data_IF_200559489472
#
_entry.id   IF_200559489472
#
_cell.length_a   1.000
_cell.length_b   1.000
_cell.length_c   1.000
_cell.angle_alpha   90.00
_cell.angle_beta   90.00
_cell.angle_gamma   90.00
#
_symmetry.space_group_name_H-M   'P 1'
#
loop_
_entity.id
_entity.type
_entity.pdbx_description
1 polymer ?
#
# COMPACT_ATOMS: atom_id res chain seq x y z
N UNK A 1 -10.41 -0.62 5.88
CA UNK A 1 -10.95 -1.27 5.81
C UNK A 1 -12.51 -1.21 7.11
N UNK A 2 -13.64 -1.83 6.29
CA UNK A 2 -14.93 -1.70 7.42
C UNK A 2 -15.11 -2.80 7.80
N UNK A 3 -15.44 -2.97 9.43
CA UNK A 3 -15.23 -4.13 10.06
C UNK A 3 -13.83 -4.43 11.01
N UNK A 4 -13.30 -3.84 11.20
CA UNK A 4 -11.93 -3.86 11.96
C UNK A 4 -11.72 -2.91 13.30
N UNK A 5 -12.10 -3.53 13.93
CA UNK A 5 -12.59 -2.24 15.20
C UNK A 5 -11.12 -2.14 16.44
N UNK A 6 -10.38 -2.23 15.60
CA UNK A 6 -8.87 -1.96 16.32
C UNK A 6 -8.00 -2.07 15.21
N UNK A 7 -7.53 -0.89 15.28
CA UNK A 7 -5.53 -0.88 15.11
C UNK A 7 -5.58 -1.60 13.70
N UNK A 8 -5.77 -0.86 12.63
CA UNK A 8 -5.05 -1.56 11.46
C UNK A 8 -3.92 -1.86 11.27
N UNK A 9 -3.23 -2.23 11.87
CA UNK A 9 -1.47 -2.46 11.01
C UNK A 9 -1.84 -2.89 9.73
N UNK A 10 -1.42 -2.19 9.39
CA UNK A 10 -1.45 -2.45 7.25
C UNK A 10 -2.96 -2.80 7.31
N UNK A 11 -3.67 -1.94 6.44
CA UNK A 11 -4.32 -1.94 5.62
C UNK A 11 -3.91 -1.88 4.32
N UNK A 12 -3.63 -2.46 3.21
CA UNK A 12 -2.47 -1.93 2.18
C UNK A 12 -3.55 -1.52 1.21
N UNK A 13 -4.88 -1.77 1.10
CA UNK A 13 -5.77 -1.21 0.66
C UNK A 13 -6.00 0.04 0.62
N UNK A 14 -5.52 0.87 1.56
CA UNK A 14 -5.52 2.32 3.00
C UNK A 14 -4.83 3.52 2.42
N UNK A 15 -3.53 2.13 2.36
CA UNK A 15 -2.25 3.04 1.61
C UNK A 15 -1.92 3.67 0.29
N UNK A 16 -2.84 2.52 -0.24
CA UNK A 16 -2.86 2.71 -2.22
C UNK A 16 -3.56 4.24 -1.97
N UNK A 17 -4.99 3.74 -1.30
CA UNK A 17 -6.01 5.01 -1.31
C UNK A 17 -4.94 6.57 -1.18
N UNK A 18 -4.20 6.38 -0.21
CA UNK A 18 -3.76 7.85 0.64
C UNK A 18 -2.87 8.10 -0.40
N UNK A 19 -1.99 7.41 -1.08
CA UNK A 19 -0.56 7.31 -2.16
C UNK A 19 -1.54 8.42 -3.24
N UNK A 20 -2.46 7.40 -3.92
CA UNK A 20 -3.51 7.85 -5.17
C UNK A 20 -4.06 9.42 -4.69
N UNK A 21 -4.48 9.56 -3.53
CA UNK A 21 -5.38 11.20 -3.38
C UNK A 21 -4.49 11.94 -3.05
N UNK A 22 -3.00 11.85 -2.45
CA UNK A 22 -1.74 12.72 -2.55
C UNK A 22 -1.61 13.16 -3.71
N UNK A 23 -1.24 12.49 -4.80
CA UNK A 23 -0.75 12.61 -5.80
C UNK A 23 -1.59 13.56 -6.94
N UNK A 24 -3.30 13.13 -6.85
CA UNK A 24 -4.57 14.00 -6.80
C UNK A 24 -4.54 15.18 -6.36
N UNK A 25 -4.27 15.37 -5.18
CA UNK A 25 -4.32 16.85 -4.40
C UNK A 25 -3.22 17.66 -5.10
N UNK A 26 -2.10 16.82 -5.27
CA UNK A 26 -0.92 17.88 -5.56
C UNK A 26 -0.93 18.12 -7.24
N UNK A 27 -1.69 17.81 -8.19
CA UNK A 27 -2.00 17.55 -9.58
C UNK A 27 -0.64 16.87 -10.05
N UNK A 28 -0.03 16.24 -9.50
CA UNK A 28 0.83 15.82 -10.60
C UNK A 28 1.02 15.43 -12.06
N UNK A 29 2.06 15.53 -12.86
CA UNK A 29 1.61 15.57 -14.50
C UNK A 29 1.64 13.88 -14.14
N UNK A 30 1.77 13.48 -15.84
CA UNK A 30 1.44 12.06 -16.02
C UNK A 30 3.36 11.62 -16.05
N UNK A 31 3.44 9.95 -14.99
CA UNK A 31 4.92 9.61 -14.79
C UNK A 31 4.86 8.44 -13.83
N UNK A 32 5.92 8.06 -13.65
CA UNK A 32 6.14 7.08 -12.61
C UNK A 32 6.12 7.97 -11.27
N UNK A 33 5.38 7.39 -9.60
CA UNK A 33 5.43 8.02 -8.61
C UNK A 33 5.72 6.56 -7.33
N UNK A 34 6.66 6.87 -6.50
CA UNK A 34 6.73 6.51 -5.02
C UNK A 34 6.46 7.36 -4.24
N UNK A 35 5.54 6.59 -3.47
CA UNK A 35 5.14 7.57 -2.19
C UNK A 35 5.48 7.03 -0.48
N UNK A 36 6.34 7.17 -0.24
CA UNK A 36 6.50 6.76 1.30
C UNK A 36 5.72 6.88 2.10
N UNK A 37 4.87 6.34 2.84
CA UNK A 37 3.98 6.12 3.89
C UNK A 37 4.76 5.30 5.04
N UNK A 38 4.88 6.46 6.20
CA UNK A 38 5.30 5.60 7.70
C UNK A 38 3.92 5.04 8.37
N UNK A 39 3.74 4.34 8.40
CA UNK A 39 2.73 3.31 9.09
C UNK A 39 3.31 2.83 10.70
N UNK A 40 2.11 2.86 11.30
CA UNK A 40 2.45 1.92 12.68
C UNK A 40 3.82 0.68 12.81
N UNK A 41 3.30 -0.31 11.48
CA UNK A 41 3.80 -1.65 11.10
C UNK A 41 5.38 -1.31 10.45
N UNK A 42 5.93 0.40 10.22
CA UNK A 42 7.03 -0.07 9.44
C UNK A 42 6.97 1.04 8.46
N UNK A 43 7.79 0.89 7.65
CA UNK A 43 7.77 2.19 6.16
C UNK A 43 7.24 1.25 5.22
N UNK A 44 6.06 1.55 4.47
CA UNK A 44 5.61 1.07 3.30
C UNK A 44 6.13 1.98 2.24
N UNK A 45 6.27 1.56 1.02
CA UNK A 45 5.42 2.63 -0.14
C UNK A 45 4.75 2.35 -0.92
N UNK A 46 4.01 2.92 -2.24
CA UNK A 46 3.24 2.54 -3.26
C UNK A 46 3.73 3.07 -4.15
N UNK A 47 3.98 2.35 -5.12
CA UNK A 47 4.54 2.67 -6.64
C UNK A 47 3.03 2.75 -7.83
N UNK A 48 3.11 3.55 -8.47
CA UNK A 48 2.50 3.57 -9.77
C UNK A 48 2.84 4.53 -10.86
N UNK A 49 2.22 4.72 -11.75
CA UNK A 49 2.09 5.21 -13.23
C UNK A 49 0.81 5.83 -13.33
N UNK A 50 0.49 7.80 -13.24
CA UNK A 50 -0.20 8.40 -13.70
C UNK A 50 -0.12 8.37 -15.07
N UNK A 51 -1.50 8.07 -15.58
CA UNK A 51 -1.56 8.77 -17.22
C UNK A 51 -3.02 8.87 -16.98
N UNK A 52 -2.62 10.26 -17.50
CA UNK A 52 -4.68 11.14 -17.13
C UNK A 52 -5.19 10.99 -16.29
N UNK A 53 -6.35 10.28 -15.87
CA UNK A 53 -7.41 11.00 -14.86
C UNK A 53 -6.64 9.55 -14.15
N UNK A 54 -5.99 8.71 -14.92
CA UNK A 54 -5.63 6.92 -14.00
C UNK A 54 -4.63 6.55 -13.82
N UNK A 55 -4.62 5.58 -12.92
CA UNK A 55 -3.41 5.18 -12.34
C UNK A 55 -3.30 4.00 -12.38
N UNK A 56 -2.12 3.26 -12.95
CA UNK A 56 -2.03 1.98 -13.36
C UNK A 56 -0.69 1.26 -12.89
N UNK A 57 -0.15 0.37 -13.01
CA UNK A 57 1.18 -0.64 -12.29
C UNK A 57 1.13 -0.43 -11.46
N UNK A 58 0.14 -0.45 -10.12
CA UNK A 58 0.24 -0.03 -8.87
C UNK A 58 0.56 -1.27 -8.03
N UNK A 59 2.31 -0.81 -7.28
CA UNK A 59 2.52 -1.86 -6.36
C UNK A 59 2.73 -0.96 -4.77
N UNK A 60 2.20 -2.20 -3.67
CA UNK A 60 2.19 -1.82 -2.24
C UNK A 60 3.53 -2.50 -1.82
N UNK A 61 4.80 -1.47 -1.43
CA UNK A 61 5.93 -2.54 -1.34
C UNK A 61 6.46 -2.12 0.37
N UNK A 62 6.89 -2.95 0.95
CA UNK A 62 7.07 -2.88 2.67
C UNK A 62 7.69 -4.58 2.98
N UNK A 63 8.33 -4.20 4.21
CA UNK A 63 9.58 -5.35 4.37
C UNK A 63 8.35 -6.74 4.51
N UNK A 64 8.52 -7.60 4.49
CA UNK A 64 8.57 -9.20 4.59
C UNK A 64 9.28 -9.57 5.80
N UNK A 65 8.82 -9.86 6.88
CA UNK A 65 9.18 -10.21 8.28
C UNK A 65 8.36 -11.85 8.24
N UNK A 66 10.01 -12.86 7.98
CA UNK A 66 9.41 -14.35 8.60
C UNK A 66 8.93 -14.11 10.05
N UNK A 67 7.62 -14.38 10.46
CA UNK A 67 7.33 -14.19 12.15
C UNK A 67 6.88 -16.01 12.71
N UNK A 68 6.53 -16.83 11.78
CA UNK A 68 6.92 -18.28 11.98
C UNK A 68 6.57 -19.11 10.54
N UNK A 69 6.93 -20.43 11.07
CA UNK A 69 7.01 -21.69 10.43
C UNK A 69 5.81 -22.94 10.63
N UNK A 70 5.26 -23.70 9.97
CA UNK A 70 4.83 -24.92 10.57
C UNK A 70 4.27 -26.32 9.17
N UNK A 71 4.24 -26.91 9.53
CA UNK A 71 4.30 -27.65 8.81
C UNK A 71 2.21 -28.78 9.17
N UNK A 72 1.10 -27.97 7.97
CA UNK A 72 0.07 -28.91 7.60
C UNK A 72 0.51 -30.17 7.31
N UNK A 73 -0.42 -31.13 8.23
CA UNK A 73 -0.85 -31.99 7.67
C UNK A 73 -2.31 -31.77 7.41
N UNK A 74 -2.61 -33.05 6.37
CA UNK A 74 -4.08 -33.39 6.01
C UNK A 74 -4.15 -34.76 6.13
N UNK A 75 -4.90 -35.35 6.69
CA UNK A 75 -5.45 -36.56 6.58
C UNK A 75 -6.71 -37.01 5.48
#
# INVERSE_FOLDING_TARGET
ERGVEAETFSCGTGTVAVAISSLLDTNQPNGQYEVKISAKGGQLSVRCKKHDDAFVDIYLIGPSVRVFEGILYFS
#
